data_IF_887878529440
#
_entry.id   IF_887878529440
#
_cell.length_a   1.000
_cell.length_b   1.000
_cell.length_c   1.000
_cell.angle_alpha   90.00
_cell.angle_beta   90.00
_cell.angle_gamma   90.00
#
_symmetry.space_group_name_H-M   'P 1'
#
loop_
_entity.id
_entity.type
_entity.pdbx_description
1 polymer ?
#
# COMPACT_ATOMS: atom_id res chain seq x y z
N UNK A 1 -7.72 1.08 5.72
CA UNK A 1 -8.15 2.20 5.21
C UNK A 1 -8.09 2.14 3.77
N UNK A 2 -9.01 2.87 3.19
CA UNK A 2 -8.74 3.26 1.90
C UNK A 2 -8.86 4.79 1.91
N UNK A 3 -7.70 5.57 1.04
CA UNK A 3 -7.42 6.99 0.38
C UNK A 3 -8.12 7.03 -1.23
N UNK A 4 -8.93 7.80 -1.64
CA UNK A 4 -8.62 8.42 -2.76
C UNK A 4 -7.79 9.67 -3.13
N UNK A 5 -6.90 9.71 -3.85
CA UNK A 5 -5.61 10.72 -4.28
C UNK A 5 -5.94 10.33 -6.15
N UNK A 6 -5.35 12.11 -6.33
CA UNK A 6 -5.30 12.21 -7.54
C UNK A 6 -3.77 12.49 -7.92
N UNK A 7 -3.22 11.62 -8.97
CA UNK A 7 -2.04 11.20 -8.74
C UNK A 7 -1.93 11.42 -10.80
N UNK A 8 -1.47 12.39 -11.10
CA UNK A 8 -1.04 12.83 -12.63
C UNK A 8 -2.01 12.61 -13.24
N UNK A 9 -3.20 13.68 -12.55
CA UNK A 9 -4.37 13.42 -13.46
C UNK A 9 -5.38 12.97 -13.40
N UNK A 10 -4.96 11.37 -12.57
CA UNK A 10 -5.72 10.00 -12.76
C UNK A 10 -6.22 9.91 -11.41
N UNK A 11 -7.64 9.41 -10.89
CA UNK A 11 -7.54 8.98 -9.48
C UNK A 11 -7.32 7.48 -9.69
N UNK A 12 -6.37 7.73 -8.31
CA UNK A 12 -5.66 6.14 -7.81
C UNK A 12 -6.26 5.91 -6.07
N UNK A 13 -6.50 4.68 -6.07
CA UNK A 13 -7.56 4.67 -4.35
C UNK A 13 -6.01 3.57 -4.05
N UNK A 14 -5.55 3.94 -2.65
CA UNK A 14 -4.70 3.18 -1.99
C UNK A 14 -5.59 3.07 -0.84
N UNK A 15 -5.21 1.83 -0.45
CA UNK A 15 -6.06 0.76 0.43
C UNK A 15 -4.52 0.32 1.29
N UNK A 16 -4.94 1.24 2.70
CA UNK A 16 -3.77 0.66 3.57
C UNK A 16 -4.15 -0.74 4.33
N UNK A 17 -3.43 -1.88 4.79
CA UNK A 17 -4.30 -2.96 5.52
C UNK A 17 -3.25 -3.00 6.36
N UNK A 18 -3.51 -3.54 7.81
CA UNK A 18 -2.88 -3.88 8.78
C UNK A 18 -2.28 -5.14 8.59
N UNK A 19 -0.86 -5.52 8.73
CA UNK A 19 0.08 -6.27 8.29
C UNK A 19 -0.01 -7.20 9.71
N UNK A 20 -0.49 -8.23 10.58
CA UNK A 20 -0.24 -8.81 11.83
C UNK A 20 0.93 -9.56 11.87
N UNK A 21 1.96 -8.97 12.43
CA UNK A 21 3.29 -9.95 13.18
C UNK A 21 3.22 -10.77 13.66
N UNK A 22 2.68 -12.02 13.58
CA UNK A 22 2.39 -13.45 14.29
C UNK A 22 3.67 -13.03 14.91
N UNK A 23 3.80 -13.62 16.62
CA UNK A 23 4.73 -13.59 17.83
C UNK A 23 4.61 -14.40 18.43
N UNK A 24 5.61 -15.34 18.92
CA UNK A 24 5.30 -16.70 19.81
C UNK A 24 5.59 -15.77 21.23
N UNK A 25 5.72 -14.65 21.87
CA UNK A 25 6.33 -14.13 22.62
C UNK A 25 4.98 -12.77 23.62
N UNK A 26 3.93 -13.08 24.39
CA UNK A 26 2.94 -12.17 25.06
C UNK A 26 3.74 -10.74 24.71
N UNK A 27 4.94 -11.08 25.53
CA UNK A 27 5.06 -9.36 26.88
C UNK A 27 6.00 -8.28 25.74
N UNK A 28 5.38 -7.83 24.56
CA UNK A 28 6.34 -6.88 23.96
C UNK A 28 4.77 -6.61 23.28
N UNK A 29 4.58 -4.97 22.98
CA UNK A 29 3.97 -4.28 22.64
C UNK A 29 3.81 -4.79 21.15
N UNK A 30 2.96 -5.25 20.21
CA UNK A 30 2.89 -5.69 18.70
C UNK A 30 3.40 -4.14 18.21
N UNK A 31 4.78 -4.58 17.53
CA UNK A 31 4.78 -3.56 16.33
C UNK A 31 3.52 -3.57 15.49
N UNK A 32 2.67 -3.56 15.09
CA UNK A 32 1.58 -3.28 13.74
C UNK A 32 2.58 -2.61 12.65
N UNK A 33 2.68 -3.25 11.43
CA UNK A 33 3.36 -2.76 10.39
C UNK A 33 2.21 -2.41 9.53
N UNK A 34 2.29 -2.14 8.57
CA UNK A 34 1.25 -1.48 7.77
C UNK A 34 1.46 -2.14 6.07
N UNK A 35 0.65 -2.62 5.26
CA UNK A 35 0.67 -3.01 3.56
C UNK A 35 0.19 -1.77 2.76
N UNK A 36 0.79 -1.65 1.70
CA UNK A 36 -0.64 -0.32 1.04
C UNK A 36 -0.35 -1.36 -0.45
N UNK A 37 -1.83 -1.20 -0.77
CA UNK A 37 -2.16 -1.46 -2.22
C UNK A 37 -2.60 -0.70 -3.28
N UNK A 38 -2.51 -0.23 -4.14
CA UNK A 38 -2.71 0.63 -4.99
C UNK A 38 -3.95 -0.29 -6.12
N UNK A 39 -4.74 0.68 -6.51
CA UNK A 39 -5.91 0.31 -7.36
C UNK A 39 -6.27 1.44 -8.70
N UNK A 40 -6.52 1.29 -9.81
CA UNK A 40 -6.61 2.14 -10.91
C UNK A 40 -8.25 2.20 -10.69
N UNK A 41 -9.01 1.62 -10.24
CA UNK A 41 -10.27 1.56 -10.18
C UNK A 41 -10.81 1.43 -8.75
N UNK A 42 -11.81 1.81 -8.49
CA UNK A 42 -12.43 1.74 -7.16
C UNK A 42 -12.79 0.14 -6.74
N UNK A 43 -11.79 0.03 -5.30
CA UNK A 43 -11.19 -0.91 -4.60
C UNK A 43 -12.95 -1.70 -3.96
N UNK A 44 -14.01 -1.30 -3.94
CA UNK A 44 -15.07 -1.64 -3.25
C UNK A 44 -15.61 -2.22 -4.71
N UNK A 45 -15.58 -2.01 -6.25
CA UNK A 45 -15.95 -2.69 -6.73
C UNK A 45 -15.63 -4.33 -6.89
N UNK A 46 -16.44 -5.29 -7.51
CA UNK A 46 -16.28 -6.72 -8.09
C UNK A 46 -15.43 -6.58 -8.95
N UNK A 47 -14.64 -7.21 -8.77
CA UNK A 47 -12.97 -7.40 -9.79
C UNK A 47 -11.76 -6.68 -9.68
N UNK A 48 -11.96 -5.31 -8.99
CA UNK A 48 -10.72 -4.68 -8.66
C UNK A 48 -9.27 -5.36 -8.61
N UNK A 49 -9.39 -4.87 -9.44
CA UNK A 49 -7.15 -5.71 -9.54
C UNK A 49 -6.35 -4.62 -9.00
N UNK A 50 -6.08 -4.99 -7.18
CA UNK A 50 -5.34 -4.23 -6.75
C UNK A 50 -3.85 -4.87 -6.84
N UNK A 51 -2.93 -3.78 -6.95
CA UNK A 51 -1.31 -4.09 -7.25
C UNK A 51 -0.49 -3.52 -5.45
N UNK A 52 -0.60 -4.58 -5.35
CA UNK A 52 0.64 -4.66 -3.63
C UNK A 52 1.96 -3.65 -3.52
N UNK A 53 2.19 -2.89 -3.47
CA UNK A 53 3.68 -2.63 -3.25
C UNK A 53 4.63 -3.26 -2.30
N UNK A 54 5.60 -4.01 -3.12
CA UNK A 54 6.29 -4.58 -2.95
C UNK A 54 7.93 -4.20 -3.05
N UNK A 55 9.20 -5.10 -2.03
CA UNK A 55 10.18 -4.38 -1.80
C UNK A 55 11.06 -4.87 -3.04
N UNK A 56 12.33 -4.81 -2.62
CA UNK A 56 12.96 -5.63 -3.62
C UNK A 56 13.47 -7.21 -4.03
N UNK A 57 13.16 -7.43 -2.67
CA UNK A 57 13.15 -9.10 -3.18
C UNK A 57 11.44 -9.22 -3.51
N UNK A 58 10.50 -8.73 -3.79
CA UNK A 58 8.84 -9.08 -4.19
C UNK A 58 8.30 -9.24 -2.70
N UNK A 59 8.61 -8.86 -1.69
CA UNK A 59 7.77 -9.46 -0.04
C UNK A 59 7.13 -7.92 -0.41
N UNK A 60 5.63 -7.90 0.10
CA UNK A 60 4.86 -6.94 0.86
C UNK A 60 5.69 -5.86 1.46
N UNK A 61 5.83 -4.46 1.32
CA UNK A 61 6.61 -3.78 1.45
C UNK A 61 5.75 -3.85 3.17
N UNK A 62 6.50 -3.31 3.92
CA UNK A 62 6.20 -3.25 5.10
C UNK A 62 6.14 -1.87 5.75
N UNK A 63 5.40 -0.81 6.04
CA UNK A 63 5.42 0.32 6.91
C UNK A 63 5.13 0.41 8.26
N UNK A 64 5.62 1.51 9.41
CA UNK A 64 5.47 1.45 10.52
C UNK A 64 3.85 2.41 10.79
N UNK A 65 4.16 3.22 9.92
CA UNK A 65 2.59 3.75 10.20
C UNK A 65 1.72 3.90 8.99
N UNK A 66 0.32 4.14 8.72
CA UNK A 66 -0.39 4.13 7.42
C UNK A 66 0.21 5.39 6.79
N UNK A 67 0.39 6.33 7.64
CA UNK A 67 0.89 7.65 6.44
C UNK A 67 2.26 7.60 5.83
N UNK A 68 3.31 6.59 6.20
CA UNK A 68 4.48 6.16 5.36
C UNK A 68 3.98 5.13 4.73
N UNK A 69 2.89 4.52 5.32
CA UNK A 69 2.27 3.62 3.48
C UNK A 69 1.90 4.37 2.82
N UNK A 70 0.57 5.49 3.15
CA UNK A 70 0.06 6.29 2.00
C UNK A 70 1.43 6.75 0.92
N UNK A 71 2.74 7.75 1.47
CA UNK A 71 3.63 8.02 0.91
C UNK A 71 4.49 6.91 0.11
N UNK A 72 4.26 5.91 0.70
CA UNK A 72 4.92 4.81 -0.25
C UNK A 72 4.39 4.11 -1.38
N UNK A 73 3.20 4.25 -1.24
CA UNK A 73 2.15 3.82 -2.30
C UNK A 73 1.92 4.71 -3.16
N UNK A 74 1.74 5.99 -2.89
CA UNK A 74 2.07 7.53 -3.49
C UNK A 74 3.10 7.05 -4.40
N UNK A 75 4.18 7.51 -4.24
CA UNK A 75 5.71 7.48 -4.72
C UNK A 75 5.60 6.28 -5.78
N UNK A 76 4.93 5.08 -5.13
CA UNK A 76 5.17 4.00 -6.28
C UNK A 76 4.25 4.27 -7.56
N UNK A 77 3.32 4.31 -7.48
CA UNK A 77 2.24 4.93 -8.31
C UNK A 77 3.09 5.74 -9.31
N UNK A 78 3.38 7.15 -8.91
CA UNK A 78 4.05 7.83 -9.45
C UNK A 78 5.34 7.42 -10.52
N UNK A 79 5.99 6.63 -9.78
CA UNK A 79 7.09 5.76 -10.40
C UNK A 79 7.02 4.83 -11.59
N UNK A 80 5.91 4.05 -11.30
CA UNK A 80 5.49 2.93 -11.98
C UNK A 80 4.61 3.75 -13.34
N UNK A 81 4.14 5.66 -13.42
CA UNK A 81 3.37 6.32 -14.12
C UNK A 81 4.13 6.62 -14.98
N UNK A 82 5.50 7.29 -14.63
CA UNK A 82 6.85 7.62 -14.88
C UNK A 82 7.76 7.36 -16.10
N UNK A 83 7.72 5.71 -15.94
CA UNK A 83 8.60 4.89 -17.01
C UNK A 83 7.68 4.24 -18.30
N UNK A 84 8.07 6.09 -18.90
CA UNK A 84 7.89 5.91 -20.34
C UNK A 84 9.08 7.16 -21.09
N UNK A 85 10.15 6.36 -20.90
CA UNK A 85 10.94 7.14 -22.40
C UNK A 85 12.22 6.07 -22.67
#
# INVERSE_FOLDING_TARGET
MIEKQEINGRDVWLKVDVHPVQRENPNIIPNEYFTVSYYMEDPEQEGAAGILVQDESGEPRLFESPVAALSGGRLRVETDQSGTV
#
